data_IF_728083904793
#
_entry.id   IF_728083904793
#
_cell.length_a   1.000
_cell.length_b   1.000
_cell.length_c   1.000
_cell.angle_alpha   90.00
_cell.angle_beta   90.00
_cell.angle_gamma   90.00
#
_symmetry.space_group_name_H-M   'P 1'
#
loop_
_entity.id
_entity.type
_entity.pdbx_description
1 polymer ?
#
# COMPACT_ATOMS: atom_id res chain seq x y z
N UNK A 1 -23.29 37.75 9.30
CA UNK A 1 -22.57 35.95 9.50
C UNK A 1 -23.78 35.10 8.64
N UNK A 2 -22.94 34.67 8.32
CA UNK A 2 -23.73 32.78 7.78
C UNK A 2 -23.95 32.24 9.64
N UNK A 3 -24.63 31.43 9.48
CA UNK A 3 -24.94 30.60 10.34
C UNK A 3 -23.59 29.64 10.99
N UNK A 4 -22.97 29.12 9.69
CA UNK A 4 -21.61 28.60 9.44
C UNK A 4 -20.71 29.29 10.06
N UNK A 5 -20.60 30.72 9.68
CA UNK A 5 -19.60 31.60 10.53
C UNK A 5 -19.90 31.52 11.95
N UNK A 6 -20.71 31.82 12.38
CA UNK A 6 -21.37 32.04 13.76
C UNK A 6 -20.78 30.89 14.72
N UNK A 7 -21.26 29.58 13.69
CA UNK A 7 -20.61 28.52 14.96
C UNK A 7 -19.08 28.28 14.94
N UNK A 8 -18.17 28.36 13.63
CA UNK A 8 -16.72 28.43 13.72
C UNK A 8 -16.13 29.13 14.69
N UNK A 9 -17.02 30.94 14.73
CA UNK A 9 -16.18 31.76 15.30
C UNK A 9 -16.58 31.10 17.17
N UNK A 10 -17.51 30.75 17.67
CA UNK A 10 -17.72 29.92 18.59
C UNK A 10 -16.34 28.83 18.78
N UNK A 11 -16.50 28.17 17.60
CA UNK A 11 -15.28 26.75 17.63
C UNK A 11 -14.09 27.18 17.92
N UNK A 12 -13.76 28.71 17.14
CA UNK A 12 -12.62 29.47 17.41
C UNK A 12 -12.29 29.59 18.78
N UNK A 13 -13.28 29.92 19.52
CA UNK A 13 -13.26 30.29 21.15
C UNK A 13 -13.25 28.84 22.03
N UNK A 14 -13.75 27.71 21.71
CA UNK A 14 -13.35 26.58 21.87
C UNK A 14 -12.48 26.14 22.26
N UNK A 15 -11.11 26.25 20.84
CA UNK A 15 -10.02 25.47 20.51
C UNK A 15 -9.12 26.39 21.23
N UNK A 16 -9.18 27.81 21.46
CA UNK A 16 -8.36 28.63 21.99
C UNK A 16 -8.11 28.11 23.41
N UNK A 17 -9.32 27.92 24.03
CA UNK A 17 -9.75 27.90 25.79
C UNK A 17 -9.76 26.67 26.16
N UNK A 18 -9.84 25.39 25.63
CA UNK A 18 -9.19 23.91 25.80
C UNK A 18 -8.45 23.35 24.64
N UNK A 19 -7.43 24.08 24.76
CA UNK A 19 -6.59 23.32 23.02
C UNK A 19 -5.68 22.42 23.43
N UNK A 20 -4.81 22.42 24.68
CA UNK A 20 -4.70 20.92 25.58
C UNK A 20 -5.58 19.62 25.36
N UNK A 21 -6.54 19.87 26.04
CA UNK A 21 -7.91 18.86 26.08
C UNK A 21 -8.14 18.17 24.92
N UNK A 22 -8.32 19.09 23.76
CA UNK A 22 -8.55 19.34 22.14
C UNK A 22 -6.73 18.08 21.69
N UNK A 23 -5.69 18.48 21.87
CA UNK A 23 -4.67 17.56 21.59
C UNK A 23 -4.63 16.10 22.25
N UNK A 24 -5.02 16.27 24.12
CA UNK A 24 -5.46 14.68 24.23
C UNK A 24 -5.89 13.76 23.43
N UNK A 25 -7.28 14.57 23.58
CA UNK A 25 -8.21 14.05 22.91
C UNK A 25 -7.49 13.52 21.25
N UNK A 26 -7.03 14.47 20.17
CA UNK A 26 -6.94 13.52 19.55
C UNK A 26 -5.54 12.40 19.40
N UNK A 27 -4.80 12.86 20.53
CA UNK A 27 -3.81 11.79 20.82
C UNK A 27 -4.43 10.14 20.99
N UNK A 28 -5.62 10.44 21.93
CA UNK A 28 -6.28 9.13 21.95
C UNK A 28 -6.64 9.13 20.64
N UNK A 29 -7.56 9.49 20.35
CA UNK A 29 -7.81 9.07 18.72
C UNK A 29 -6.98 8.77 18.19
N UNK A 30 -5.63 9.36 18.01
CA UNK A 30 -4.77 8.59 16.64
C UNK A 30 -4.43 7.50 17.21
N UNK A 31 -4.04 6.60 18.45
CA UNK A 31 -3.72 5.56 19.23
C UNK A 31 -4.82 4.37 18.67
N UNK A 32 -6.21 5.07 18.99
CA UNK A 32 -7.24 4.15 18.26
C UNK A 32 -7.27 3.78 16.66
N UNK A 33 -7.09 4.93 15.83
CA UNK A 33 -6.95 4.68 14.61
C UNK A 33 -5.60 3.87 14.13
N UNK A 34 -4.63 3.68 15.11
CA UNK A 34 -3.24 3.08 14.54
C UNK A 34 -3.56 1.97 14.84
N UNK A 35 -4.31 1.20 15.98
CA UNK A 35 -4.93 0.34 16.00
C UNK A 35 -5.44 -0.36 14.91
N UNK A 36 -6.14 0.04 14.15
CA UNK A 36 -6.54 -0.28 12.76
C UNK A 36 -5.61 -0.50 12.19
N UNK A 37 -4.34 -0.07 11.66
CA UNK A 37 -3.27 -0.23 10.77
C UNK A 37 -3.26 -1.64 10.85
N UNK A 38 -3.31 -2.67 12.41
CA UNK A 38 -2.84 -3.50 12.10
C UNK A 38 -4.04 -5.06 11.98
N UNK A 39 -4.95 -4.31 10.99
CA UNK A 39 -6.40 -4.61 10.31
C UNK A 39 -6.20 -4.69 8.91
N UNK A 40 -5.04 -3.76 8.21
CA UNK A 40 -5.15 -3.56 6.90
C UNK A 40 -4.90 -5.34 5.94
N UNK A 41 -5.14 -5.23 5.26
CA UNK A 41 -5.45 -6.38 3.81
C UNK A 41 -4.89 -5.68 3.07
N UNK A 42 -4.40 -6.48 1.94
CA UNK A 42 -3.87 -6.28 0.72
C UNK A 42 -4.70 -6.86 -0.15
N UNK A 43 -5.11 -6.67 -1.26
CA UNK A 43 -5.80 -7.54 -2.35
C UNK A 43 -5.36 -7.34 -3.18
N UNK A 44 -4.59 -9.03 -4.00
CA UNK A 44 -4.07 -9.12 -4.74
C UNK A 44 -4.74 -10.36 -5.81
N UNK A 45 -6.07 -10.08 -5.70
CA UNK A 45 -6.62 -11.05 -6.58
C UNK A 45 -7.35 -10.38 -7.56
N UNK A 46 -6.78 -10.71 -8.85
CA UNK A 46 -7.58 -9.18 -10.03
C UNK A 46 -8.74 -9.96 -9.95
N UNK A 47 -9.58 -11.35 -10.03
CA UNK A 47 -10.78 -11.57 -9.80
C UNK A 47 -11.93 -10.77 -9.14
N UNK A 48 -11.37 -10.74 -7.80
CA UNK A 48 -12.42 -9.67 -6.42
C UNK A 48 -11.97 -8.49 -6.83
N UNK A 49 -11.00 -7.73 -7.68
CA UNK A 49 -10.96 -6.20 -8.13
C UNK A 49 -11.62 -5.96 -9.24
N UNK A 50 -12.35 -7.07 -9.93
CA UNK A 50 -13.18 -7.06 -11.09
C UNK A 50 -14.87 -7.11 -10.78
N UNK A 51 -15.99 -7.03 -11.58
CA UNK A 51 -17.36 -7.01 -11.43
C UNK A 51 -17.67 -8.08 -10.98
N UNK A 52 -17.98 -8.86 -10.05
CA UNK A 52 -18.46 -9.66 -9.92
C UNK A 52 -19.85 -10.54 -10.40
N UNK A 53 -20.61 -9.58 -10.53
CA UNK A 53 -21.87 -9.08 -11.28
C UNK A 53 -22.17 -9.66 -12.52
N UNK A 54 -21.03 -9.30 -13.54
CA UNK A 54 -20.91 -9.81 -14.61
C UNK A 54 -20.86 -11.18 -15.10
N UNK A 55 -21.17 -11.71 -16.03
CA UNK A 55 -21.71 -13.20 -16.49
C UNK A 55 -20.89 -14.33 -16.66
N UNK A 56 -19.69 -13.21 -17.48
CA UNK A 56 -18.03 -13.91 -17.65
C UNK A 56 -17.58 -13.91 -16.04
N UNK A 57 -17.73 -13.48 -15.04
CA UNK A 57 -17.26 -13.94 -13.45
C UNK A 57 -17.82 -14.83 -13.02
N UNK A 58 -19.14 -14.19 -12.69
CA UNK A 58 -20.12 -15.72 -12.27
C UNK A 58 -19.52 -17.21 -13.08
N UNK A 59 -19.66 -17.16 -13.90
CA UNK A 59 -19.23 -18.43 -14.91
C UNK A 59 -18.16 -18.65 -14.36
N UNK A 60 -16.80 -17.55 -14.20
CA UNK A 60 -15.47 -18.73 -13.70
C UNK A 60 -15.89 -19.00 -12.02
N UNK A 61 -16.38 -18.35 -11.47
CA UNK A 61 -16.61 -18.70 -10.21
C UNK A 61 -17.15 -19.67 -10.23
N UNK A 62 -17.92 -20.13 -11.00
CA UNK A 62 -19.05 -21.55 -11.12
C UNK A 62 -17.81 -22.62 -11.37
N UNK A 63 -17.47 -22.04 -12.33
CA UNK A 63 -16.22 -23.05 -13.03
C UNK A 63 -15.20 -23.52 -11.65
N UNK A 64 -14.60 -22.62 -11.42
CA UNK A 64 -13.80 -22.68 -9.61
C UNK A 64 -13.84 -23.43 -9.05
N UNK A 65 -15.68 -23.24 -8.68
CA UNK A 65 -16.35 -23.84 -7.37
C UNK A 65 -16.70 -25.41 -7.70
N UNK A 66 -16.81 -25.66 -8.62
CA UNK A 66 -17.20 -26.98 -9.25
C UNK A 66 -15.46 -27.63 -9.76
N UNK A 67 -15.19 -27.60 -10.25
CA UNK A 67 -13.91 -28.10 -10.76
C UNK A 67 -12.14 -28.30 -10.06
N UNK A 68 -12.68 -27.33 -8.52
CA UNK A 68 -11.31 -27.02 -7.85
C UNK A 68 -10.61 -25.63 -8.23
N UNK A 69 -9.93 -25.13 -7.80
CA UNK A 69 -8.85 -23.98 -8.35
C UNK A 69 -8.36 -23.86 -9.45
N UNK A 70 -8.32 -23.17 -10.00
CA UNK A 70 -7.60 -22.90 -11.14
C UNK A 70 -6.08 -21.70 -10.90
N UNK A 71 -5.79 -21.77 -9.57
CA UNK A 71 -4.33 -21.31 -9.75
C UNK A 71 -3.44 -22.08 -9.69
N UNK A 72 -2.43 -21.54 -10.90
CA UNK A 72 -1.54 -22.31 -11.62
C UNK A 72 -0.70 -22.20 -11.30
N UNK A 73 0.90 -22.73 -10.77
CA UNK A 73 1.99 -22.26 -10.45
C UNK A 73 2.76 -22.97 -11.36
N UNK A 74 3.65 -22.33 -11.90
CA UNK A 74 4.69 -23.19 -12.76
C UNK A 74 6.61 -22.58 -12.43
N UNK A 75 6.80 -23.73 -12.54
CA UNK A 75 8.41 -23.82 -11.85
C UNK A 75 9.14 -23.92 -13.48
N UNK A 76 9.91 -23.37 -13.95
CA UNK A 76 10.32 -23.32 -15.12
C UNK A 76 12.08 -23.51 -14.34
N UNK A 77 12.27 -24.53 -15.34
CA UNK A 77 13.86 -25.13 -15.69
C UNK A 77 14.89 -24.76 -16.46
N UNK A 78 16.12 -23.96 -16.35
CA UNK A 78 16.87 -23.89 -17.37
C UNK A 78 18.32 -24.01 -17.15
N UNK A 79 18.90 -24.18 -18.16
CA UNK A 79 20.35 -24.13 -17.80
C UNK A 79 20.97 -22.49 -17.69
N UNK A 80 21.67 -22.85 -16.27
CA UNK A 80 22.44 -21.53 -15.80
C UNK A 80 23.52 -21.10 -16.75
N UNK A 81 23.40 -19.95 -17.14
CA UNK A 81 24.32 -19.41 -18.07
C UNK A 81 25.12 -18.55 -17.74
N UNK A 82 25.13 -19.00 -16.46
CA UNK A 82 26.71 -17.88 -15.32
C UNK A 82 27.75 -18.92 -14.96
N UNK A 83 27.12 -19.94 -14.82
CA UNK A 83 27.40 -20.89 -13.89
C UNK A 83 29.01 -21.26 -15.26
N UNK A 84 30.41 -21.99 -14.80
CA UNK A 84 31.06 -22.13 -15.07
C UNK A 84 31.69 -23.50 -15.50
N UNK A 85 29.94 -24.43 -15.22
CA UNK A 85 30.17 -25.63 -15.70
C UNK A 85 29.21 -24.83 -16.97
N UNK A 86 29.90 -25.16 -18.42
CA UNK A 86 29.29 -25.05 -19.43
C UNK A 86 28.35 -26.86 -18.96
N UNK A 87 27.81 -26.83 -18.99
CA UNK A 87 26.50 -27.73 -18.56
C UNK A 87 27.21 -28.97 -19.66
N UNK A 88 27.37 -30.39 -19.09
CA UNK A 88 28.09 -31.51 -19.65
C UNK A 88 26.34 -31.62 -21.14
N UNK A 89 25.58 -30.65 -20.96
CA UNK A 89 24.19 -30.92 -21.13
C UNK A 89 23.81 -29.45 -22.14
N UNK A 90 23.99 -30.02 -23.43
CA UNK A 90 23.57 -28.62 -24.04
C UNK A 90 21.37 -28.99 -24.40
N UNK A 91 21.03 -29.69 -23.73
CA UNK A 91 19.55 -30.33 -24.36
C UNK A 91 18.55 -30.81 -22.83
N UNK A 92 17.73 -30.03 -22.24
CA UNK A 92 17.45 -30.56 -21.38
C UNK A 92 16.56 -31.79 -21.10
N UNK A 93 16.43 -32.17 -22.23
CA UNK A 93 15.95 -33.42 -22.52
C UNK A 93 16.63 -34.82 -21.78
N UNK A 94 16.91 -34.37 -20.58
CA UNK A 94 18.07 -35.26 -20.09
C UNK A 94 17.42 -36.52 -19.09
N UNK A 95 17.93 -37.32 -18.91
CA UNK A 95 17.46 -38.61 -18.43
C UNK A 95 17.36 -37.84 -16.57
N UNK A 96 18.54 -37.08 -16.16
CA UNK A 96 18.77 -36.83 -15.40
C UNK A 96 17.91 -35.95 -14.25
N UNK A 97 17.21 -34.60 -15.55
CA UNK A 97 16.28 -33.81 -15.47
C UNK A 97 14.90 -33.88 -15.41
N UNK A 98 14.77 -35.17 -16.21
CA UNK A 98 13.48 -36.05 -15.80
C UNK A 98 12.89 -36.52 -14.61
N UNK A 99 13.80 -36.97 -14.12
CA UNK A 99 14.21 -37.94 -13.05
C UNK A 99 14.16 -37.22 -12.02
N UNK A 100 14.95 -36.04 -11.72
CA UNK A 100 14.35 -34.82 -10.78
C UNK A 100 13.08 -33.83 -11.20
N UNK A 101 12.54 -33.90 -12.11
CA UNK A 101 11.04 -33.38 -12.33
C UNK A 101 9.91 -34.62 -11.30
N UNK A 102 10.39 -35.81 -11.52
CA UNK A 102 9.76 -36.84 -11.08
C UNK A 102 9.89 -36.80 -9.93
N UNK A 103 11.09 -36.78 -8.93
CA UNK A 103 10.94 -36.35 -7.83
C UNK A 103 10.51 -35.36 -6.98
N UNK A 104 10.60 -34.32 -7.88
CA UNK A 104 9.73 -32.95 -7.55
C UNK A 104 7.98 -33.49 -7.72
N UNK A 105 7.44 -33.97 -8.63
CA UNK A 105 6.19 -34.37 -8.86
C UNK A 105 5.58 -35.26 -7.35
N UNK A 106 6.88 -36.53 -7.38
CA UNK A 106 6.51 -37.23 -5.89
C UNK A 106 5.96 -35.92 -4.34
N UNK A 107 6.83 -35.46 -4.46
CA UNK A 107 6.92 -34.69 -2.65
C UNK A 107 6.46 -33.80 -3.20
N UNK A 108 6.02 -32.86 -3.88
CA UNK A 108 4.30 -32.06 -4.21
C UNK A 108 3.35 -32.58 -4.16
N UNK A 109 3.06 -33.72 -4.45
CA UNK A 109 1.72 -34.59 -4.17
C UNK A 109 1.44 -34.57 -2.73
N UNK A 110 2.52 -35.26 -2.38
CA UNK A 110 2.21 -35.04 -0.63
C UNK A 110 1.70 -33.95 0.18
N UNK A 111 2.23 -32.82 -0.52
CA UNK A 111 1.37 -31.61 0.28
C UNK A 111 -0.33 -31.05 -0.41
N UNK A 112 -0.86 -31.55 1.12
CA UNK A 112 -2.57 -31.48 1.01
C UNK A 112 -2.81 -29.87 -0.01
N UNK A 113 -1.90 -28.85 0.45
CA UNK A 113 -2.38 -27.67 -0.46
C UNK A 113 -1.97 -27.78 -2.06
N UNK A 114 -1.75 -28.82 -2.51
CA UNK A 114 -1.29 -29.17 -3.88
C UNK A 114 -2.55 -30.08 -4.69
N UNK A 115 -3.55 -29.69 -5.59
CA UNK A 115 -4.76 -30.45 -6.81
C UNK A 115 -3.92 -31.32 -7.31
N UNK A 116 -2.65 -30.69 -8.37
CA UNK A 116 -2.69 -31.73 -9.09
C UNK A 116 -1.20 -30.88 -10.04
N UNK A 117 0.10 -31.95 -9.96
CA UNK A 117 1.63 -31.48 -10.56
C UNK A 117 1.27 -32.61 -11.62
N UNK A 118 2.14 -32.03 -12.43
CA UNK A 118 2.50 -33.10 -13.87
C UNK A 118 3.40 -31.37 -14.62
N UNK A 119 4.36 -32.47 -15.19
CA UNK A 119 5.22 -32.19 -16.20
C UNK A 119 5.89 -33.27 -16.93
N UNK A 120 7.01 -32.93 -17.80
CA UNK A 120 7.34 -33.88 -19.04
C UNK A 120 7.58 -35.55 -18.20
N UNK A 121 7.50 -35.66 -16.74
CA UNK A 121 8.38 -36.68 -16.38
C UNK A 121 6.90 -37.21 -15.85
N UNK A 122 5.54 -36.88 -15.87
CA UNK A 122 4.33 -37.61 -15.46
C UNK A 122 3.69 -38.46 -16.55
N UNK A 123 4.45 -38.31 -17.64
CA UNK A 123 4.44 -39.47 -18.60
C UNK A 123 5.79 -40.29 -18.89
N UNK A 124 7.11 -39.12 -18.72
CA UNK A 124 8.10 -40.12 -19.36
C UNK A 124 9.09 -41.07 -18.27
N UNK A 125 8.32 -40.55 -16.78
CA UNK A 125 9.20 -41.14 -15.37
C UNK A 125 8.32 -42.50 -15.74
N UNK A 126 7.74 -43.14 -16.30
CA UNK A 126 7.40 -44.20 -16.28
C UNK A 126 8.07 -45.76 -17.31
N UNK A 127 8.95 -44.83 -17.96
CA UNK A 127 9.87 -45.66 -19.22
C UNK A 127 11.73 -45.41 -18.26
N UNK A 128 12.44 -46.38 -18.54
CA UNK A 128 13.48 -46.80 -17.96
C UNK A 128 14.74 -45.87 -19.23
N UNK A 129 14.71 -44.75 -19.02
CA UNK A 129 15.38 -43.79 -20.10
C UNK A 129 16.75 -43.56 -19.35
N UNK A 130 17.27 -43.87 -20.16
CA UNK A 130 18.72 -44.07 -20.09
C UNK A 130 19.77 -42.52 -21.22
N UNK A 131 19.49 -42.36 -21.78
CA UNK A 131 19.89 -41.71 -22.64
C UNK A 131 19.10 -40.53 -23.25
N UNK A 132 19.99 -39.30 -23.64
CA UNK A 132 19.37 -38.06 -24.00
C UNK A 132 18.66 -38.64 -25.29
N UNK A 133 18.75 -39.45 -26.42
CA UNK A 133 18.34 -39.67 -27.65
C UNK A 133 17.15 -41.02 -27.15
N UNK A 134 17.21 -41.65 -26.06
CA UNK A 134 15.67 -42.21 -25.50
C UNK A 134 14.69 -41.50 -25.40
N UNK A 135 15.29 -40.36 -24.64
CA UNK A 135 14.13 -39.36 -24.11
C UNK A 135 13.40 -38.91 -25.92
N UNK A 136 14.16 -38.29 -26.45
CA UNK A 136 14.10 -37.37 -27.74
C UNK A 136 13.34 -38.35 -28.87
N UNK A 137 13.37 -39.93 -28.71
CA UNK A 137 12.58 -40.68 -29.09
C UNK A 137 11.13 -40.71 -28.63
N UNK A 138 10.63 -41.07 -26.93
CA UNK A 138 9.90 -41.14 -26.56
C UNK A 138 9.25 -39.73 -26.78
N UNK A 139 9.71 -38.72 -26.96
CA UNK A 139 8.82 -37.44 -27.09
C UNK A 139 8.39 -37.29 -28.70
N UNK A 140 9.41 -37.50 -29.57
CA UNK A 140 8.41 -37.92 -30.70
C UNK A 140 7.57 -38.88 -31.39
N UNK A 141 7.74 -39.63 -30.44
CA UNK A 141 6.25 -40.88 -30.26
C UNK A 141 5.03 -39.93 -30.14
N UNK A 142 5.35 -39.41 -29.16
CA UNK A 142 4.65 -38.35 -27.92
C UNK A 142 4.20 -36.86 -28.29
N UNK A 143 3.86 -36.00 -29.24
CA UNK A 143 4.12 -34.97 -29.60
C UNK A 143 3.66 -34.11 -28.80
N UNK A 144 2.63 -34.28 -28.03
CA UNK A 144 1.74 -33.65 -26.98
C UNK A 144 3.19 -33.09 -25.57
N UNK A 145 4.20 -34.20 -25.28
CA UNK A 145 5.10 -33.84 -24.60
C UNK A 145 5.91 -32.37 -25.04
N UNK A 146 5.88 -32.13 -26.48
CA UNK A 146 6.64 -30.58 -26.90
C UNK A 146 5.82 -29.50 -25.59
N UNK A 147 4.87 -29.61 -25.53
CA UNK A 147 4.15 -28.41 -24.31
C UNK A 147 5.21 -28.10 -22.86
N UNK A 148 5.57 -29.23 -22.16
CA UNK A 148 6.54 -29.07 -21.77
C UNK A 148 8.16 -28.89 -21.80
N UNK A 149 8.93 -28.44 -22.97
CA UNK A 149 9.71 -27.91 -23.45
C UNK A 149 9.61 -26.89 -24.54
N UNK A 150 11.12 -25.77 -24.07
CA UNK A 150 10.74 -25.07 -25.00
C UNK A 150 11.50 -25.36 -26.57
N UNK A 151 11.03 -24.41 -27.45
CA UNK A 151 11.22 -24.76 -28.65
C UNK A 151 12.67 -24.96 -28.88
N UNK A 152 14.21 -24.29 -28.03
CA UNK A 152 15.13 -24.46 -28.50
C UNK A 152 15.70 -25.77 -27.29
N UNK A 153 14.62 -26.41 -27.11
CA UNK A 153 15.01 -27.03 -25.66
C UNK A 153 15.88 -26.93 -24.79
N UNK A 154 16.24 -25.79 -24.01
CA UNK A 154 16.80 -25.02 -23.13
C UNK A 154 15.91 -25.30 -22.23
N UNK A 155 14.88 -24.94 -21.99
CA UNK A 155 13.80 -24.85 -20.92
C UNK A 155 13.00 -26.18 -20.74
N UNK A 156 12.77 -26.25 -19.65
CA UNK A 156 11.72 -27.56 -19.15
C UNK A 156 10.07 -26.72 -17.91
N UNK A 157 8.95 -27.32 -17.96
CA UNK A 157 8.01 -26.69 -17.16
C UNK A 157 7.84 -28.11 -16.45
N UNK A 158 7.25 -27.49 -14.94
CA UNK A 158 7.09 -28.41 -13.86
C UNK A 158 5.13 -27.96 -13.85
N UNK A 159 3.86 -27.77 -13.72
CA UNK A 159 2.77 -27.21 -13.58
C UNK A 159 2.56 -27.74 -11.84
N UNK A 160 2.14 -27.13 -11.21
CA UNK A 160 1.15 -27.07 -10.22
C UNK A 160 0.10 -26.93 -9.89
N UNK A 161 -1.39 -27.01 -9.83
CA UNK A 161 -2.74 -26.55 -9.85
C UNK A 161 -2.96 -26.61 -7.94
N UNK A 162 -3.87 -25.29 -7.65
CA UNK A 162 -3.88 -25.22 -6.34
C UNK A 162 -5.13 -24.97 -5.85
N UNK A 163 -5.98 -24.96 -5.34
CA UNK A 163 -7.08 -24.30 -4.75
C UNK A 163 -6.89 -23.45 -3.83
N UNK A 164 -6.55 -21.89 -4.07
CA UNK A 164 -6.34 -20.49 -3.28
C UNK A 164 -7.01 -20.15 -2.78
N UNK A 165 -8.37 -19.96 -3.16
CA UNK A 165 -10.13 -19.49 -3.21
C UNK A 165 -10.05 -18.11 -3.22
N UNK A 166 -8.30 -17.41 -3.14
CA UNK A 166 -7.92 -16.02 -3.11
C UNK A 166 -7.52 -15.68 -1.86
N UNK A 167 -7.17 -16.64 -1.30
CA UNK A 167 -6.70 -16.45 0.45
C UNK A 167 -5.48 -16.25 0.30
N UNK A 168 -4.76 -15.15 1.08
CA UNK A 168 -3.73 -14.29 0.83
C UNK A 168 -2.62 -15.49 1.73
N UNK A 169 -3.10 -16.06 3.01
CA UNK A 169 -2.26 -16.63 3.89
C UNK A 169 -1.80 -18.20 3.20
N UNK A 170 -2.79 -18.48 2.34
CA UNK A 170 -2.72 -20.14 1.76
C UNK A 170 -1.68 -19.49 0.34
N UNK A 171 -2.22 -18.69 -0.09
CA UNK A 171 -1.06 -17.92 -1.23
C UNK A 171 0.50 -17.89 -0.50
N UNK A 172 0.33 -17.33 0.70
CA UNK A 172 2.01 -17.14 0.43
C UNK A 172 2.61 -18.34 1.10
N UNK A 173 1.78 -19.27 2.04
CA UNK A 173 2.23 -20.59 2.63
C UNK A 173 2.36 -21.74 0.96
N UNK A 174 1.70 -21.61 0.35
CA UNK A 174 2.18 -22.55 -0.84
C UNK A 174 3.45 -21.95 -1.67
N UNK A 175 3.55 -20.50 -2.10
CA UNK A 175 4.78 -20.42 -2.47
C UNK A 175 6.26 -20.37 -2.08
N UNK A 176 5.98 -20.21 -0.85
CA UNK A 176 6.96 -20.90 0.53
C UNK A 176 7.18 -22.47 0.13
N UNK A 177 6.32 -22.78 0.67
CA UNK A 177 6.48 -24.34 0.59
C UNK A 177 7.14 -25.16 -0.87
N UNK A 178 6.90 -24.44 -1.83
CA UNK A 178 7.27 -24.50 -3.48
C UNK A 178 8.63 -24.47 -3.26
N UNK A 179 9.07 -22.90 -2.29
CA UNK A 179 11.04 -22.70 -2.83
C UNK A 179 11.40 -23.29 -1.95
N UNK A 180 10.85 -22.99 -0.55
CA UNK A 180 11.92 -24.20 0.58
C UNK A 180 11.60 -25.82 -0.22
N UNK A 181 11.07 -26.37 -0.57
CA UNK A 181 11.31 -27.81 -1.69
C UNK A 181 12.24 -27.93 -2.41
N UNK A 182 12.21 -26.61 -3.36
CA UNK A 182 12.97 -26.68 -4.31
C UNK A 182 14.51 -26.24 -4.36
N UNK A 183 14.60 -25.51 -2.80
CA UNK A 183 15.64 -25.34 -1.98
C UNK A 183 16.61 -26.35 -1.51
N UNK A 184 15.80 -27.38 -0.99
CA UNK A 184 16.06 -28.74 -0.01
C UNK A 184 16.23 -30.17 -1.02
N UNK A 185 15.75 -30.32 -2.19
CA UNK A 185 15.79 -31.33 -3.61
C UNK A 185 17.07 -31.08 -3.97
N UNK A 186 18.12 -32.17 -3.92
CA UNK A 186 19.39 -31.49 -4.43
C UNK A 186 18.65 -31.36 -6.43
N UNK A 187 19.16 -30.35 -6.73
CA UNK A 187 19.23 -29.92 -8.00
C UNK A 187 20.25 -30.70 -8.90
N UNK A 188 19.47 -30.51 -10.49
CA UNK A 188 21.32 -31.55 -11.21
C UNK A 188 21.91 -30.12 -11.41
N UNK A 189 23.20 -30.59 -11.63
CA UNK A 189 24.57 -29.41 -11.85
C UNK A 189 24.14 -28.63 -13.17
N UNK A 190 23.89 -27.41 -13.18
CA UNK A 190 24.21 -26.14 -13.84
C UNK A 190 22.29 -25.93 -14.53
N UNK A 191 21.36 -26.57 -13.64
CA UNK A 191 20.47 -25.88 -13.84
C UNK A 191 19.75 -25.06 -12.57
N UNK A 192 19.25 -23.45 -12.76
CA UNK A 192 18.42 -22.66 -12.21
C UNK A 192 17.03 -23.15 -12.58
N UNK A 193 16.07 -22.71 -11.60
CA UNK A 193 14.91 -22.70 -11.54
C UNK A 193 14.32 -21.31 -11.09
N UNK A 194 12.78 -21.33 -11.97
CA UNK A 194 12.78 -19.97 -11.80
C UNK A 194 10.68 -20.19 -11.16
N UNK A 195 10.21 -19.44 -10.47
CA UNK A 195 8.64 -20.01 -10.17
C UNK A 195 7.44 -18.44 -10.71
N UNK A 196 6.68 -19.09 -10.95
CA UNK A 196 5.71 -17.93 -11.52
C UNK A 196 4.24 -18.53 -11.30
N UNK A 197 3.52 -18.01 -12.48
CA UNK A 197 1.87 -18.40 -12.03
C UNK A 197 1.09 -17.50 -11.41
N UNK A 198 -0.11 -17.81 -10.79
CA UNK A 198 -1.12 -16.96 -10.29
C UNK A 198 -0.66 -16.49 -8.82
N UNK A 199 -0.47 -17.51 -8.30
CA UNK A 199 -0.04 -17.35 -6.72
C UNK A 199 1.40 -16.87 -6.17
N UNK A 200 2.70 -16.89 -7.01
CA UNK A 200 3.60 -16.48 -7.29
C UNK A 200 4.20 -14.80 -7.42
N UNK A 201 3.00 -14.35 -8.39
CA UNK A 201 2.60 -13.16 -9.07
C UNK A 201 2.17 -12.76 -7.98
N UNK A 202 0.58 -13.32 -7.08
CA UNK A 202 0.56 -12.31 -6.47
C UNK A 202 1.31 -12.07 -5.18
N UNK A 203 1.99 -13.14 -4.92
CA UNK A 203 2.90 -12.71 -3.26
C UNK A 203 3.78 -11.87 -3.29
N UNK A 204 4.56 -11.82 -4.71
CA UNK A 204 5.47 -10.66 -5.62
C UNK A 204 4.53 -9.30 -5.53
N UNK A 205 3.68 -9.24 -6.07
CA UNK A 205 2.98 -7.73 -5.90
C UNK A 205 2.28 -7.34 -4.57
N UNK A 206 1.85 -8.23 -3.81
CA UNK A 206 1.80 -7.82 -2.05
C UNK A 206 3.14 -6.97 -1.55
N UNK A 207 4.56 -7.48 -1.89
CA UNK A 207 5.50 -7.40 -1.04
C UNK A 207 5.83 -6.04 -1.77
N UNK A 208 5.61 -5.40 -3.37
CA UNK A 208 5.67 -4.39 -3.88
C UNK A 208 4.48 -3.37 -3.60
N UNK A 209 3.25 -3.76 -3.53
CA UNK A 209 2.25 -2.38 -3.06
C UNK A 209 2.30 -2.12 -1.42
N UNK A 210 2.93 -3.15 -0.89
CA UNK A 210 3.65 -2.66 0.56
C UNK A 210 4.58 -1.78 0.52
N UNK A 211 5.61 -1.92 -0.09
CA UNK A 211 6.74 -1.12 -0.41
C UNK A 211 6.63 -0.01 -0.91
N UNK A 212 6.00 -0.05 -1.83
CA UNK A 212 5.36 1.20 -2.95
C UNK A 212 4.63 1.78 -1.90
N UNK A 213 3.82 1.30 -1.47
CA UNK A 213 2.80 2.16 -0.02
C UNK A 213 3.44 3.09 0.71
N UNK A 214 4.87 2.33 1.33
CA UNK A 214 5.27 3.48 2.46
C UNK A 214 6.16 4.15 1.54
N UNK A 215 7.07 4.14 0.48
CA UNK A 215 7.77 4.48 -0.26
C UNK A 215 7.42 5.79 -0.82
N UNK A 216 5.91 5.89 -1.71
CA UNK A 216 5.18 6.96 -2.03
C UNK A 216 5.04 7.60 -1.12
N UNK A 217 4.57 7.55 0.19
CA UNK A 217 3.99 8.07 1.41
C UNK A 217 5.24 8.82 1.96
N UNK A 218 6.42 8.22 2.28
CA UNK A 218 7.31 9.33 2.69
C UNK A 218 8.00 9.91 1.54
N UNK A 219 8.13 9.45 0.16
CA UNK A 219 8.91 10.56 -0.63
C UNK A 219 7.69 11.97 -0.74
N UNK A 220 6.55 11.65 -0.96
CA UNK A 220 5.59 12.80 -0.32
C UNK A 220 5.76 13.56 0.89
N UNK A 221 5.35 13.09 1.87
CA UNK A 221 6.13 13.50 2.89
C UNK A 221 7.02 14.40 3.21
N UNK A 222 8.00 14.24 2.73
CA UNK A 222 9.66 14.83 2.24
C UNK A 222 9.36 16.14 1.24
N UNK A 223 8.88 15.74 0.19
CA UNK A 223 9.00 16.64 -0.77
C UNK A 223 7.74 17.65 -0.54
N UNK A 224 6.26 17.56 0.30
CA UNK A 224 5.75 18.79 1.30
C UNK A 224 6.48 19.28 2.00
N UNK A 225 7.21 18.54 2.94
CA UNK A 225 7.90 19.68 4.19
C UNK A 225 8.83 20.13 3.22
N UNK A 226 9.90 20.06 2.42
CA UNK A 226 10.32 20.73 1.69
C UNK A 226 9.81 22.24 0.99
N UNK A 227 8.56 21.77 0.28
CA UNK A 227 7.64 22.39 -0.02
C UNK A 227 7.22 23.88 0.85
N UNK A 228 6.71 23.61 2.21
CA UNK A 228 6.47 24.16 3.16
C UNK A 228 7.42 24.91 3.93
N UNK A 229 8.94 24.45 3.58
CA UNK A 229 10.00 24.65 4.27
C UNK A 229 10.38 26.22 3.42
N UNK A 230 10.55 25.97 2.46
CA UNK A 230 10.72 27.11 1.16
C UNK A 230 9.52 28.02 0.99
N UNK A 231 7.79 28.00 1.73
CA UNK A 231 7.21 28.69 1.21
C UNK A 231 7.02 29.73 2.69
N UNK A 232 6.71 28.86 4.15
CA UNK A 232 7.27 29.14 5.23
C UNK A 232 8.39 30.11 5.92
N UNK A 233 9.15 29.74 5.19
CA UNK A 233 10.96 30.02 5.27
C UNK A 233 11.44 29.73 6.81
N UNK A 234 10.47 28.24 7.41
CA UNK A 234 10.98 27.46 8.76
C UNK A 234 10.26 26.32 8.77
N UNK A 235 11.04 25.36 9.54
CA UNK A 235 11.11 24.31 9.97
C UNK A 235 9.71 23.63 10.76
N UNK A 236 10.04 24.78 12.05
CA UNK A 236 9.22 24.27 13.08
C UNK A 236 7.45 24.46 12.01
N UNK A 237 7.56 25.62 11.79
CA UNK A 237 5.96 26.09 10.93
C UNK A 237 5.67 25.15 10.15
N UNK A 238 6.67 24.94 9.08
CA UNK A 238 6.09 23.58 8.11
C UNK A 238 5.75 22.60 9.17
N UNK A 239 6.55 22.00 9.69
CA UNK A 239 6.11 21.22 10.91
C UNK A 239 4.18 20.96 11.46
N UNK A 240 4.33 22.88 11.79
CA UNK A 240 2.82 22.37 12.16
C UNK A 240 1.80 22.58 11.38
N UNK A 241 2.01 23.05 10.41
CA UNK A 241 1.33 23.36 9.24
C UNK A 241 0.98 21.88 8.71
N UNK A 242 2.23 20.89 8.80
CA UNK A 242 1.91 19.42 8.03
C UNK A 242 1.31 18.42 9.03
N UNK A 243 1.78 18.68 10.43
CA UNK A 243 1.28 17.35 11.60
C UNK A 243 -0.67 17.01 11.54
N UNK A 244 -1.37 18.41 11.17
CA UNK A 244 -2.89 18.04 11.11
C UNK A 244 -2.78 16.88 10.18
N UNK A 245 -2.45 17.58 9.15
CA UNK A 245 -2.24 16.71 7.56
C UNK A 245 -1.76 15.06 7.60
N UNK A 246 -0.65 14.93 8.32
CA UNK A 246 -0.34 13.80 8.89
C UNK A 246 -1.05 12.75 9.67
N UNK A 247 -1.95 13.07 10.24
CA UNK A 247 -2.35 12.81 11.10
C UNK A 247 -4.13 12.13 10.50
N UNK A 248 -4.52 13.37 9.47
CA UNK A 248 -5.36 12.54 9.01
C UNK A 248 -5.15 11.54 7.51
N UNK A 249 -3.99 11.13 7.31
CA UNK A 249 -3.82 9.96 7.03
C UNK A 249 -3.32 8.64 7.59
N UNK A 250 -2.72 8.79 9.05
CA UNK A 250 -2.72 7.72 10.26
C UNK A 250 -4.69 7.49 10.31
N UNK A 251 -5.58 8.31 10.30
CA UNK A 251 -6.52 8.44 11.05
C UNK A 251 -7.62 7.68 9.35
N UNK A 252 -7.28 8.15 8.90
CA UNK A 252 -7.69 7.13 7.22
C UNK A 252 -7.19 6.01 6.88
N UNK A 253 -5.91 5.84 7.08
CA UNK A 253 -5.78 4.15 6.79
C UNK A 253 -5.73 3.24 8.04
N UNK A 254 -5.68 3.73 9.18
CA UNK A 254 -7.06 3.27 10.17
C UNK A 254 -7.82 2.76 10.00
N UNK A 255 -8.48 3.80 9.60
CA UNK A 255 -10.38 3.59 9.16
C UNK A 255 -10.79 2.53 8.43
N UNK A 256 -9.31 2.26 7.32
CA UNK A 256 -9.42 1.44 6.45
C UNK A 256 -9.73 0.06 6.88
N UNK A 257 -8.47 0.05 7.82
CA UNK A 257 -8.30 -1.38 8.71
C UNK A 257 -9.53 -1.87 9.30
N UNK A 258 -10.04 -0.61 10.16
CA UNK A 258 -11.44 -1.30 10.81
C UNK A 258 -13.13 -1.69 10.13
N UNK A 259 -12.68 -0.68 8.47
CA UNK A 259 -14.37 -1.35 7.65
C UNK A 259 -13.31 -2.18 6.70
N UNK A 260 -12.13 -2.90 6.93
CA UNK A 260 -11.84 -3.95 6.26
C UNK A 260 -11.70 -3.52 4.70
N UNK A 261 -11.40 -2.41 4.24
CA UNK A 261 -11.08 -1.82 3.50
C UNK A 261 -9.93 -2.31 3.04
N UNK A 262 -9.54 -2.71 1.69
CA UNK A 262 -8.36 -3.57 1.34
C UNK A 262 -7.07 -2.21 0.38
N UNK A 263 -6.42 -2.87 0.89
CA UNK A 263 -5.13 -1.87 0.10
C UNK A 263 -4.83 -3.10 -1.30
N UNK A 264 -4.80 -1.91 -2.29
CA UNK A 264 -4.96 -2.80 -3.76
C UNK A 264 -4.13 -1.64 -4.77
N UNK A 265 -3.89 -2.02 -5.96
CA UNK A 265 -2.72 -1.71 -7.19
C UNK A 265 -3.74 0.20 -7.10
N UNK A 266 -4.88 0.25 -6.79
CA UNK A 266 -5.83 1.32 -7.34
C UNK A 266 -5.16 1.89 -5.69
N UNK A 267 -5.48 1.54 -4.74
CA UNK A 267 -5.61 1.94 -3.31
C UNK A 267 -4.25 2.36 -2.79
N UNK A 268 -3.11 2.16 -3.18
CA UNK A 268 -2.33 1.79 -2.56
C UNK A 268 -1.44 3.52 -2.49
N UNK A 269 -1.84 4.55 -3.34
CA UNK A 269 -1.10 5.79 -3.38
C UNK A 269 -1.80 6.68 -2.49
N UNK A 270 -2.91 6.27 -2.09
CA UNK A 270 -4.26 6.61 -1.13
C UNK A 270 -3.28 7.80 -0.24
N UNK A 271 -2.09 7.58 0.57
CA UNK A 271 -1.62 8.11 1.43
C UNK A 271 -0.93 9.59 0.99
N UNK A 272 -0.46 8.93 -0.32
CA UNK A 272 0.31 10.17 -0.50
C UNK A 272 -0.52 11.39 -1.49
N UNK A 273 -2.01 10.83 -2.15
CA UNK A 273 -3.07 11.67 -2.42
C UNK A 273 -4.04 12.54 -1.26
N UNK A 274 -3.97 12.39 -0.19
CA UNK A 274 -4.67 12.52 0.68
C UNK A 274 -3.38 13.70 1.24
N UNK A 275 -2.13 13.08 1.34
CA UNK A 275 -0.96 14.58 2.00
C UNK A 275 -1.22 15.78 0.88
N UNK A 276 -1.46 14.96 -0.35
CA UNK A 276 -1.44 16.22 -1.35
C UNK A 276 -2.89 17.15 -1.60
N UNK A 277 -3.69 16.98 -1.31
CA UNK A 277 -4.74 17.60 -1.24
C UNK A 277 -5.55 18.10 0.30
N UNK A 278 -4.80 17.71 1.53
CA UNK A 278 -4.68 17.85 2.58
C UNK A 278 -3.79 19.11 2.99
N UNK A 279 -3.09 19.41 2.06
CA UNK A 279 -2.24 20.66 2.53
C UNK A 279 -2.99 21.45 2.73
N UNK A 280 -3.33 22.22 1.78
CA UNK A 280 -4.09 23.25 1.55
C UNK A 280 -4.81 23.66 2.32
N UNK A 281 -5.41 23.13 2.94
CA UNK A 281 -6.28 23.24 3.75
C UNK A 281 -5.73 23.70 5.30
N UNK A 282 -4.82 23.31 6.03
CA UNK A 282 -3.54 23.71 7.02
C UNK A 282 -2.07 25.02 6.31
N UNK A 283 -2.21 24.77 5.41
CA UNK A 283 -1.64 26.36 4.73
C UNK A 283 -2.84 27.35 5.17
N UNK A 284 -3.82 27.43 3.90
CA UNK A 284 -4.83 28.38 4.22
C UNK A 284 -4.69 29.08 5.64
N UNK A 285 -5.43 28.25 6.77
CA UNK A 285 -5.55 28.49 7.52
C UNK A 285 -4.76 29.23 8.55
N UNK A 286 -3.13 28.72 8.27
CA UNK A 286 -1.96 29.04 8.99
C UNK A 286 -1.66 30.45 8.45
N UNK A 287 -1.65 30.66 7.37
CA UNK A 287 -1.45 31.45 6.36
C UNK A 287 -2.16 33.08 6.74
N UNK A 288 -3.78 32.63 7.26
CA UNK A 288 -4.74 33.51 7.39
C UNK A 288 -4.45 34.03 9.01
N UNK A 289 -3.91 33.20 9.81
CA UNK A 289 -3.92 33.22 11.07
C UNK A 289 -2.95 34.33 11.29
N UNK A 290 -1.06 33.89 10.51
CA UNK A 290 -0.69 34.57 10.76
C UNK A 290 -0.54 36.04 10.36
N UNK A 291 -1.41 36.66 9.27
CA UNK A 291 -1.72 37.32 8.78
C UNK A 291 -2.24 38.64 9.78
N UNK A 292 -3.51 38.21 10.73
CA UNK A 292 -4.06 38.43 11.51
C UNK A 292 -3.07 38.80 12.69
N UNK A 293 -2.46 37.79 13.31
CA UNK A 293 -1.12 38.06 13.98
C UNK A 293 -0.25 39.14 13.41
N UNK A 294 0.04 39.38 12.55
CA UNK A 294 0.84 40.19 12.22
C UNK A 294 0.11 42.33 11.94
N UNK A 295 -1.29 41.79 12.42
CA UNK A 295 -1.94 43.37 12.31
C UNK A 295 -2.27 43.52 13.73
N UNK A 296 -1.13 42.58 14.64
CA UNK A 296 -1.05 42.96 16.08
C UNK A 296 -2.12 42.68 17.27
N UNK A 297 -3.07 41.22 16.73
CA UNK A 297 -4.23 40.74 17.27
C UNK A 297 -3.83 39.87 18.14
N UNK A 298 -4.15 39.58 19.06
CA UNK A 298 -4.35 38.80 20.32
C UNK A 298 -4.22 37.35 19.60
N UNK A 299 -3.98 36.47 19.85
CA UNK A 299 -4.21 34.53 19.25
C UNK A 299 -5.56 34.34 19.17
N UNK A 300 -6.52 34.88 20.19
CA UNK A 300 -8.07 34.55 20.08
C UNK A 300 -8.42 35.44 18.29
N UNK A 301 -8.26 36.45 18.90
CA UNK A 301 -9.14 37.76 17.86
C UNK A 301 -8.45 37.13 16.60
N UNK A 302 -7.43 36.59 16.50
CA UNK A 302 -6.78 36.17 14.95
C UNK A 302 -7.24 34.51 14.76
N UNK A 303 -8.44 33.83 15.42
CA UNK A 303 -8.33 32.80 15.47
C UNK A 303 -9.82 33.13 14.81
N UNK A 304 -10.90 33.79 15.80
CA UNK A 304 -11.69 34.62 15.34
C UNK A 304 -12.17 34.95 14.00
N UNK A 305 -10.95 35.57 13.39
CA UNK A 305 -11.08 35.80 11.95
C UNK A 305 -11.01 34.24 11.52
N UNK A 306 -9.60 33.90 11.47
CA UNK A 306 -9.00 33.18 10.49
C UNK A 306 -10.25 31.59 10.25
N UNK A 307 -10.55 31.36 11.68
CA UNK A 307 -11.37 30.23 11.23
C UNK A 307 -12.76 30.05 10.76
N UNK A 308 -13.55 30.97 10.89
CA UNK A 308 -14.44 31.44 9.88
C UNK A 308 -14.30 31.72 8.66
N UNK A 309 -13.22 32.40 8.68
CA UNK A 309 -13.01 33.12 6.66
C UNK A 309 -12.54 31.46 6.21
N UNK A 310 -11.67 31.28 6.43
CA UNK A 310 -10.99 29.95 5.68
C UNK A 310 -12.13 28.41 5.95
N UNK A 311 -12.31 28.29 7.28
CA UNK A 311 -13.16 27.15 7.58
C UNK A 311 -14.00 26.75 6.79
N UNK A 312 -15.44 28.13 6.34
CA UNK A 312 -16.16 28.31 5.48
C UNK A 312 -15.99 27.42 3.90
N UNK A 313 -14.93 28.26 3.98
CA UNK A 313 -13.88 27.94 2.08
C UNK A 313 -13.53 27.03 2.06
N UNK A 314 -12.72 25.98 2.87
CA UNK A 314 -12.57 24.58 2.99
C UNK A 314 -13.50 23.90 2.76
N UNK A 315 -14.75 24.23 4.08
CA UNK A 315 -15.63 23.30 3.81
C UNK A 315 -16.34 23.35 2.41
N UNK A 316 -16.45 24.43 1.78
CA UNK A 316 -16.95 24.44 0.43
C UNK A 316 -16.43 23.27 -0.25
N UNK A 317 -14.88 23.73 -0.30
CA UNK A 317 -14.47 22.89 -1.56
C UNK A 317 -13.92 21.31 -0.78
N UNK A 318 -13.77 21.25 -0.31
CA UNK A 318 -13.75 19.81 0.32
C UNK A 318 -14.92 19.11 0.45
N UNK A 319 -16.31 19.56 0.53
CA UNK A 319 -17.20 18.65 0.31
C UNK A 319 -17.53 18.65 -1.31
N UNK A 320 -17.40 19.32 -1.84
CA UNK A 320 -17.52 19.40 -3.20
C UNK A 320 -16.58 18.23 -3.75
N UNK A 321 -15.25 17.96 -3.34
CA UNK A 321 -14.02 16.65 -3.53
C UNK A 321 -14.30 15.28 -2.80
N UNK A 322 -15.45 15.61 -1.89
CA UNK A 322 -15.52 14.56 -1.07
C UNK A 322 -17.05 13.97 -1.87
N UNK A 323 -17.43 14.51 -2.39
CA UNK A 323 -18.73 14.23 -3.23
C UNK A 323 -18.54 13.63 -4.75
N UNK A 324 -17.36 14.41 -5.32
CA UNK A 324 -16.58 13.79 -6.32
C UNK A 324 -16.14 12.09 -6.11
N UNK A 325 -15.44 11.93 -4.86
CA UNK A 325 -14.81 10.56 -4.62
C UNK A 325 -16.01 9.59 -4.18
N UNK A 326 -17.05 10.41 -3.48
CA UNK A 326 -18.15 9.10 -3.51
C UNK A 326 -18.25 9.12 -5.21
N UNK A 327 -18.89 9.60 -5.88
CA UNK A 327 -19.17 9.50 -7.28
C UNK A 327 -18.49 7.98 -7.88
N UNK A 328 -17.36 7.94 -7.42
CA UNK A 328 -16.48 6.85 -7.47
C UNK A 328 -17.29 5.52 -7.29
N UNK A 329 -17.56 5.32 -6.03
CA UNK A 329 -18.68 4.10 -5.40
C UNK A 329 -19.80 3.92 -6.03
N UNK A 330 -20.20 4.85 -7.58
CA UNK A 330 -21.34 3.91 -8.15
C UNK A 330 -20.31 3.10 -9.51
N UNK A 331 -19.22 2.86 -9.10
CA UNK A 331 -18.79 2.40 -10.62
C UNK A 331 -19.08 0.92 -9.99
N UNK A 332 -18.84 0.41 -11.43
CA UNK A 332 -19.14 -1.26 -11.43
C UNK A 332 -17.94 -2.22 -10.35
N UNK A 333 -16.45 -1.17 -11.18
CA UNK A 333 -15.93 -2.15 -10.46
C UNK A 333 -15.43 -2.08 -8.84
N UNK A 334 -14.98 -2.68 -8.25
CA UNK A 334 -14.71 -2.60 -6.66
C UNK A 334 -13.27 -2.24 -6.52
N UNK A 335 -12.84 -1.99 -6.75
CA UNK A 335 -11.48 -1.49 -6.84
C UNK A 335 -11.60 0.15 -6.40
N UNK A 336 -12.24 0.71 -7.72
CA UNK A 336 -12.53 2.27 -7.85
C UNK A 336 -13.64 2.46 -6.67
N UNK A 337 -15.03 1.83 -6.16
CA UNK A 337 -15.25 1.76 -5.26
C UNK A 337 -14.93 2.34 -3.64
N UNK A 338 -13.59 0.93 -3.86
CA UNK A 338 -12.97 1.26 -2.49
C UNK A 338 -11.83 2.39 -2.41
N UNK A 339 -11.23 3.00 -3.79
CA UNK A 339 -10.62 3.99 -3.62
C UNK A 339 -11.52 4.83 -3.83
N UNK A 340 -12.83 5.43 -4.35
CA UNK A 340 -13.74 6.37 -4.01
C UNK A 340 -13.67 6.72 -2.32
N UNK A 341 -14.53 5.46 -2.00
CA UNK A 341 -14.55 5.65 -0.04
C UNK A 341 -13.56 6.06 0.76
N UNK A 342 -12.43 5.24 0.21
CA UNK A 342 -11.18 5.90 1.71
C UNK A 342 -10.40 7.49 0.78
N UNK A 343 -10.62 7.85 -0.02
CA UNK A 343 -10.11 9.03 -0.52
C UNK A 343 -11.39 9.84 0.00
N UNK A 344 -12.75 9.84 0.28
CA UNK A 344 -13.33 10.06 0.80
C UNK A 344 -13.80 10.62 1.94
N UNK A 345 -13.57 9.45 2.98
CA UNK A 345 -13.51 9.69 4.08
C UNK A 345 -11.57 9.70 4.76
N UNK A 346 -10.77 9.91 3.39
CA UNK A 346 -9.33 10.66 4.01
C UNK A 346 -9.88 12.11 4.03
N UNK A 347 -9.83 12.65 2.51
CA UNK A 347 -10.79 14.29 3.04
C UNK A 347 -11.31 14.49 4.18
N UNK A 348 -12.84 14.18 4.22
CA UNK A 348 -13.06 14.33 5.25
C UNK A 348 -12.50 14.08 6.63
N UNK A 349 -11.21 13.30 7.00
CA UNK A 349 -10.62 13.59 8.13
C UNK A 349 -9.62 14.77 7.92
N UNK A 350 -9.26 15.31 6.83
CA UNK A 350 -8.31 16.48 6.77
C UNK A 350 -9.25 17.42 6.64
N UNK A 351 -10.35 17.42 6.51
CA UNK A 351 -11.09 18.92 6.67
C UNK A 351 -11.36 19.05 8.56
N UNK A 352 -11.68 17.56 8.75
CA UNK A 352 -12.05 17.98 10.23
C UNK A 352 -11.46 17.58 10.93
N UNK A 353 -9.73 17.51 10.70
CA UNK A 353 -8.34 18.31 11.31
C UNK A 353 -8.09 19.25 11.31
N UNK A 354 -8.19 19.60 10.35
CA UNK A 354 -7.84 21.26 9.88
C UNK A 354 -8.92 22.26 10.37
N UNK A 355 -9.60 21.58 10.59
CA UNK A 355 -11.09 23.08 11.18
C UNK A 355 -10.84 22.90 12.68
N UNK A 356 -11.11 21.35 13.43
CA UNK A 356 -11.28 21.03 14.82
C UNK A 356 -10.15 21.26 15.49
N UNK A 357 -8.96 20.79 15.03
CA UNK A 357 -7.86 20.28 15.76
C UNK A 357 -6.40 21.29 15.25
N UNK A 358 -6.39 21.77 13.76
CA UNK A 358 -4.64 22.38 13.23
C UNK A 358 -5.29 23.83 14.47
N UNK A 359 -5.82 24.59 14.43
CA UNK A 359 -6.23 25.89 15.32
C UNK A 359 -5.31 26.05 16.78
N UNK A 360 -5.83 24.54 17.86
CA UNK A 360 -5.40 24.34 18.92
C UNK A 360 -3.37 24.24 18.42
N UNK A 361 -3.15 23.31 17.67
CA UNK A 361 -1.98 22.94 17.58
C UNK A 361 -1.33 24.24 17.01
N UNK A 362 -1.81 24.93 16.24
CA UNK A 362 -1.24 26.38 16.17
C UNK A 362 -1.02 27.58 17.30
N UNK A 363 -1.87 27.60 18.02
CA UNK A 363 -1.58 28.18 19.48
C UNK A 363 -0.65 27.71 20.33
N UNK A 364 -0.90 26.32 20.63
CA UNK A 364 -0.26 25.24 21.35
C UNK A 364 1.74 25.33 21.00
N UNK A 365 1.65 25.45 19.83
CA UNK A 365 3.43 25.47 18.84
C UNK A 365 3.83 27.25 19.28
N UNK A 366 2.77 28.23 19.26
CA UNK A 366 3.07 29.33 19.10
C UNK A 366 3.39 29.88 20.66
N UNK A 367 2.86 29.21 21.33
CA UNK A 367 2.60 29.50 23.37
C UNK A 367 4.70 28.58 23.20
N UNK A 368 4.58 27.95 22.79
CA UNK A 368 6.05 26.91 23.35
C UNK A 368 7.23 27.88 22.67
N UNK A 369 6.99 27.99 21.25
CA UNK A 369 7.57 29.11 20.61
C UNK A 369 8.35 30.40 21.59
N UNK A 370 7.50 30.98 22.10
CA UNK A 370 7.18 32.31 22.93
C UNK A 370 8.14 31.88 24.55
N UNK A 371 7.69 30.31 24.97
CA UNK A 371 8.49 30.03 25.98
C UNK A 371 9.65 29.42 25.88
N UNK A 372 9.93 29.01 24.97
CA UNK A 372 11.35 28.90 24.28
C UNK A 372 12.17 30.46 24.14
N UNK A 373 11.87 31.11 23.40
CA UNK A 373 12.12 32.72 23.01
C UNK A 373 12.63 33.07 24.25
N UNK A 374 11.47 32.90 25.47
CA UNK A 374 12.09 33.62 27.25
C UNK A 374 12.82 32.93 28.15
N UNK A 375 13.34 31.52 27.41
CA UNK A 375 14.44 31.17 28.24
C UNK A 375 15.28 31.68 27.54
N UNK A 376 15.45 31.03 26.05
CA UNK A 376 16.65 31.81 25.27
C UNK A 376 17.38 32.92 25.93
N UNK A 377 16.62 33.74 26.27
CA UNK A 377 16.66 35.20 26.37
C UNK A 377 17.40 35.64 28.32
N UNK A 378 17.01 34.86 28.56
CA UNK A 378 17.05 34.44 30.22
C UNK A 378 18.45 34.10 30.34
N UNK A 379 19.31 32.90 29.71
CA UNK A 379 19.99 32.75 29.19
C UNK A 379 21.67 33.47 28.57
N UNK A 380 20.87 33.94 27.66
CA UNK A 380 22.00 34.53 26.78
C UNK A 380 21.57 36.05 26.52
N UNK A 381 20.80 36.84 26.99
CA UNK A 381 20.77 38.26 27.52
C UNK A 381 20.45 39.08 26.63
N UNK A 382 20.73 38.94 25.14
CA UNK A 382 20.32 40.19 23.77
C UNK A 382 19.64 39.53 23.03
N UNK A 383 18.18 39.04 23.51
CA UNK A 383 17.29 38.42 21.94
C UNK A 383 16.07 39.19 22.23
N UNK A 384 15.48 40.75 21.74
CA UNK A 384 14.35 41.38 21.74
C UNK A 384 13.12 40.60 21.30
N UNK A 385 11.93 40.48 21.87
CA UNK A 385 10.45 39.83 21.54
C UNK A 385 9.84 40.88 21.09
N UNK A 386 9.48 41.16 19.76
CA UNK A 386 8.44 42.13 19.93
C UNK A 386 7.53 41.31 19.44
N UNK A 387 6.19 41.47 19.62
CA UNK A 387 5.10 40.52 19.06
C UNK A 387 5.39 39.31 19.02
N UNK A 388 5.84 38.25 19.49
CA UNK A 388 6.02 37.23 20.05
C UNK A 388 6.91 36.31 18.68
N UNK A 389 7.97 37.48 18.14
CA UNK A 389 9.18 37.52 17.06
C UNK A 389 10.45 37.62 17.83
N UNK A 390 11.03 36.68 17.08
CA UNK A 390 12.97 36.95 17.74
C UNK A 390 13.08 38.09 16.44
N UNK A 391 13.29 39.11 17.19
CA UNK A 391 14.20 40.33 16.40
C UNK A 391 16.04 40.12 16.70
N UNK A 392 17.33 40.19 16.00
CA UNK A 392 18.25 40.22 16.36
C UNK A 392 18.78 41.94 16.28
#
# INVERSE_FOLDING_TARGET
>A
MSFIENLLTRLAVIQSKYKYIILIITVLLSIFFIFGLTNIQMETDFSKMSPSDLEIFKLNDKITSNFGGNDIVVVLFRFDKTSDYKSEYNDIRNPEIINYLKTLETEYRKEASVDTVFSAATYLGSFNLNSVDEVKSAIDMMPALNQFFSKDYTTTVLYLTADLSGNQDKTIALTNMISDKLENIQKPSGIEYMVTGSAPVGVTVLDILGRDAIKTLILAAIIILLLLFITEFSIIKGIVVFSPIFLGVIWTIGTMGWLNLKLSVATVGIGAMILGLGVEYGVFLNTRYKEERDKGKTQLEALKIAVPAIGSAILGSGLTTIVGFLALTLSVMPMLQDLGKSLAIGIGFSLFISIFIAPAIIIIFEDLGIIFARKMHSLYGNITIKNGRLKK
#
